data_IF_662209819065
#
_entry.id   IF_662209819065
#
_cell.length_a   1.000
_cell.length_b   1.000
_cell.length_c   1.000
_cell.angle_alpha   90.00
_cell.angle_beta   90.00
_cell.angle_gamma   90.00
#
_symmetry.space_group_name_H-M   'P 1'
#
loop_
_entity.id
_entity.type
_entity.pdbx_description
1 polymer ?
#
# COMPACT_ATOMS: atom_id res chain seq x y z
N UNK A 1 -13.11 -1.86 -50.82
CA UNK A 1 -12.55 -3.22 -50.22
C UNK A 1 -11.38 -2.89 -50.16
N UNK A 2 -10.96 -3.18 -48.72
CA UNK A 2 -11.61 -3.29 -47.39
C UNK A 2 -10.46 -2.75 -46.32
N UNK A 3 -10.61 -1.33 -45.86
CA UNK A 3 -10.54 -0.45 -44.90
C UNK A 3 -10.41 -1.63 -43.59
N UNK A 4 -8.96 -1.88 -43.23
CA UNK A 4 -8.95 -2.91 -42.09
C UNK A 4 -8.27 -1.91 -40.99
N UNK A 5 -8.56 -1.11 -40.17
CA UNK A 5 -8.07 -0.95 -39.02
C UNK A 5 -8.63 -1.21 -37.82
N UNK A 6 -8.19 -2.14 -37.26
CA UNK A 6 -8.65 -2.81 -35.85
C UNK A 6 -8.67 -1.41 -34.96
N UNK A 7 -10.02 -1.06 -34.48
CA UNK A 7 -10.00 -0.22 -33.15
C UNK A 7 -9.44 -1.02 -32.15
N UNK A 8 -8.68 -1.15 -31.58
CA UNK A 8 -8.16 -1.04 -30.25
C UNK A 8 -7.46 -0.09 -29.92
N UNK A 9 -7.75 0.93 -29.46
CA UNK A 9 -7.37 1.75 -28.60
C UNK A 9 -8.06 1.96 -27.39
N UNK A 10 -8.21 1.41 -26.43
CA UNK A 10 -9.07 0.87 -25.29
C UNK A 10 -9.44 2.47 -24.63
N UNK A 11 -10.33 3.46 -24.06
CA UNK A 11 -10.57 4.31 -23.51
C UNK A 11 -9.73 3.27 -21.97
N UNK A 12 -9.27 3.40 -21.33
CA UNK A 12 -8.52 3.11 -20.66
C UNK A 12 -6.79 3.77 -19.65
N UNK A 13 -6.52 4.69 -20.11
CA UNK A 13 -5.12 5.40 -19.71
C UNK A 13 -5.95 6.62 -19.12
N UNK A 14 -6.49 6.71 -18.18
CA UNK A 14 -6.82 7.07 -16.54
C UNK A 14 -5.79 6.54 -15.74
N UNK A 15 -4.63 6.43 -15.62
CA UNK A 15 -3.64 5.16 -15.06
C UNK A 15 -3.41 6.11 -13.79
N UNK A 16 -4.01 5.70 -12.84
CA UNK A 16 -3.63 5.98 -11.27
C UNK A 16 -2.23 5.25 -11.27
N UNK A 17 -1.17 6.39 -11.10
CA UNK A 17 0.32 5.32 -10.85
C UNK A 17 0.29 4.74 -9.81
N UNK A 18 0.23 3.56 -10.16
CA UNK A 18 0.59 2.32 -9.13
C UNK A 18 2.23 1.94 -8.93
N UNK A 19 2.63 2.27 -7.50
CA UNK A 19 3.61 1.89 -6.82
C UNK A 19 3.66 0.54 -6.33
N UNK A 20 4.08 -0.57 -6.74
CA UNK A 20 3.64 -2.00 -6.29
C UNK A 20 5.06 -1.92 -4.70
N UNK A 21 4.22 -2.30 -3.45
CA UNK A 21 5.59 -2.65 -2.38
C UNK A 21 5.81 -3.91 -2.48
N UNK A 22 5.08 -4.58 -2.67
CA UNK A 22 5.23 -6.51 -2.16
C UNK A 22 4.11 -7.10 -2.23
N UNK A 23 4.15 -8.16 -3.16
CA UNK A 23 3.49 -9.22 -3.28
C UNK A 23 1.75 -8.10 -4.05
N UNK A 24 0.85 -8.75 -3.28
CA UNK A 24 -0.52 -8.29 -3.06
C UNK A 24 -1.09 -6.99 -2.99
N UNK A 25 0.30 -6.31 -2.03
CA UNK A 25 0.54 -4.60 -1.75
C UNK A 25 0.61 -3.81 -2.89
N UNK A 26 0.36 -2.77 -3.15
CA UNK A 26 0.60 -1.36 -3.92
C UNK A 26 -0.40 -0.13 -3.44
N UNK A 27 0.62 0.97 -4.01
CA UNK A 27 -0.06 2.18 -3.12
C UNK A 27 -0.45 3.09 -4.62
N UNK A 28 -1.87 4.08 -4.94
CA UNK A 28 -2.64 4.26 -5.28
C UNK A 28 -2.80 5.56 -5.30
N UNK A 29 -3.06 6.94 -6.44
CA UNK A 29 -3.75 8.17 -5.61
C UNK A 29 -4.72 8.08 -6.21
N UNK A 30 -5.87 8.66 -5.35
CA UNK A 30 -7.29 8.47 -4.90
C UNK A 30 -7.90 9.34 -6.36
N UNK A 31 -8.67 8.96 -7.07
CA UNK A 31 -8.85 9.89 -8.26
C UNK A 31 -9.70 11.06 -7.78
N UNK A 32 -10.18 10.94 -6.44
CA UNK A 32 -11.52 11.93 -6.26
C UNK A 32 -10.38 12.52 -5.14
N UNK A 33 -9.40 12.23 -4.41
CA UNK A 33 -8.80 13.11 -3.29
C UNK A 33 -7.65 12.98 -3.56
N UNK A 34 -7.12 14.39 -2.93
CA UNK A 34 -5.08 14.65 -3.04
C UNK A 34 -4.24 13.70 -1.88
N UNK A 35 -4.93 12.92 -1.96
CA UNK A 35 -4.06 11.75 -1.04
C UNK A 35 -3.81 10.10 -1.68
N UNK A 36 -2.92 9.50 -1.03
CA UNK A 36 -2.04 8.38 -2.03
C UNK A 36 -2.92 7.07 -1.00
N UNK A 37 -3.29 5.81 -0.95
CA UNK A 37 -3.86 4.49 -0.67
C UNK A 37 -2.92 3.82 -0.53
N UNK A 38 -2.37 3.05 0.21
CA UNK A 38 -2.04 1.65 0.29
C UNK A 38 -3.36 0.56 0.10
N UNK A 39 -3.39 -0.11 -0.93
CA UNK A 39 -4.55 -1.23 -0.92
C UNK A 39 -3.69 -2.53 -0.97
N UNK A 40 -4.90 -3.77 -1.39
CA UNK A 40 -4.25 -5.24 -1.23
C UNK A 40 -5.27 -5.63 -2.45
N UNK A 41 -4.47 -6.00 -3.33
CA UNK A 41 -5.31 -6.66 -4.39
C UNK A 41 -5.59 -7.92 -4.35
N UNK A 42 -6.74 -8.80 -3.89
CA UNK A 42 -6.95 -10.37 -3.81
C UNK A 42 -7.13 -10.61 -5.14
N UNK A 43 -6.98 -12.21 -4.77
CA UNK A 43 -6.64 -13.35 -5.85
C UNK A 43 -8.17 -12.93 -6.80
N UNK A 44 -8.86 -12.54 -6.93
CA UNK A 44 -10.01 -12.23 -7.38
C UNK A 44 -10.16 -10.51 -8.63
N UNK A 45 -9.00 -10.17 -8.22
CA UNK A 45 -8.62 -8.74 -8.39
C UNK A 45 -9.22 -7.57 -8.17
N UNK A 46 -10.15 -7.94 -6.82
CA UNK A 46 -10.76 -6.62 -6.21
C UNK A 46 -9.59 -6.28 -5.34
N UNK A 47 -9.24 -4.57 -5.12
CA UNK A 47 -8.88 -3.89 -4.42
C UNK A 47 -9.32 -3.47 -3.20
N UNK A 48 -8.65 -3.94 -2.22
CA UNK A 48 -9.56 -4.02 -0.65
C UNK A 48 -8.39 -2.60 0.15
N UNK A 49 -8.90 -1.96 0.49
CA UNK A 49 -8.13 -0.75 1.69
C UNK A 49 -7.92 -1.20 2.38
N UNK A 50 -6.28 -0.91 2.63
CA UNK A 50 -5.27 -0.97 3.97
C UNK A 50 -5.28 -0.04 4.63
N UNK A 51 -4.94 1.19 3.99
CA UNK A 51 -4.57 2.41 4.66
C UNK A 51 -4.53 3.67 3.95
N UNK A 52 -5.17 4.78 4.35
CA UNK A 52 -5.39 5.98 3.36
C UNK A 52 -4.02 7.00 3.92
N UNK A 53 -4.12 8.25 2.79
CA UNK A 53 -3.10 9.12 3.36
C UNK A 53 -1.79 9.10 3.43
N UNK A 54 -1.05 7.99 3.07
CA UNK A 54 -0.04 7.74 3.06
C UNK A 54 1.00 8.54 2.18
N UNK A 55 2.30 8.83 3.00
CA UNK A 55 3.60 9.65 2.46
C UNK A 55 4.60 8.94 2.05
N UNK A 56 4.63 7.95 2.87
CA UNK A 56 5.29 6.49 2.66
C UNK A 56 5.46 5.17 2.71
N UNK A 57 5.66 3.99 1.79
CA UNK A 57 5.32 2.76 2.07
C UNK A 57 6.37 2.02 1.81
N UNK A 58 6.87 0.85 2.71
CA UNK A 58 8.18 -0.10 2.08
C UNK A 58 7.68 -1.15 2.67
N UNK A 59 8.41 -2.35 2.41
CA UNK A 59 8.03 -3.74 2.42
C UNK A 59 9.84 -4.54 3.30
N UNK A 60 10.19 -4.99 4.30
CA UNK A 60 11.02 -5.46 4.55
C UNK A 60 10.68 -6.42 5.39
N UNK A 61 11.39 -7.63 5.18
CA UNK A 61 11.50 -8.76 6.60
C UNK A 61 10.03 -9.10 6.70
N UNK A 62 8.83 -9.23 5.64
CA UNK A 62 7.80 -9.93 5.93
C UNK A 62 6.66 -8.96 6.26
N UNK A 63 7.50 -7.47 6.79
CA UNK A 63 6.47 -6.44 6.55
C UNK A 63 6.21 -5.21 6.56
N UNK A 64 5.13 -4.75 6.21
CA UNK A 64 4.59 -3.23 5.27
C UNK A 64 4.90 -2.57 7.03
N UNK A 65 5.84 -1.23 6.37
CA UNK A 65 5.68 0.09 6.82
C UNK A 65 5.69 1.27 6.30
N UNK A 66 4.49 1.77 7.29
CA UNK A 66 3.65 2.84 6.72
C UNK A 66 4.36 4.56 7.55
N UNK A 67 4.09 5.10 6.28
CA UNK A 67 4.17 6.61 7.22
C UNK A 67 3.21 7.40 6.64
N UNK A 68 2.25 7.78 7.59
CA UNK A 68 0.77 8.66 7.47
C UNK A 68 1.57 10.10 8.31
N UNK A 69 1.78 11.00 7.58
CA UNK A 69 1.69 12.46 8.12
C UNK A 69 3.16 12.06 9.20
N UNK A 70 3.05 12.83 10.03
CA UNK A 70 4.09 12.41 11.21
C UNK A 70 3.95 11.40 11.84
N UNK A 71 3.50 10.29 11.67
CA UNK A 71 3.44 9.10 12.62
C UNK A 71 3.41 8.07 11.24
N UNK A 72 4.03 6.87 12.21
CA UNK A 72 4.83 5.58 11.68
C UNK A 72 3.43 4.17 11.72
N UNK A 73 3.39 3.63 11.21
CA UNK A 73 2.79 2.04 11.46
C UNK A 73 3.20 1.16 10.39
N UNK A 74 2.64 -0.12 11.32
CA UNK A 74 3.51 -1.47 10.45
C UNK A 74 2.57 -2.43 10.88
N UNK A 75 2.51 -3.55 9.68
CA UNK A 75 2.07 -5.05 10.35
C UNK A 75 2.47 -6.29 9.46
N UNK A 76 2.46 -7.29 10.29
CA UNK A 76 3.00 -8.31 9.44
C UNK A 76 2.58 -9.25 8.53
N UNK A 77 2.84 -8.74 7.25
CA UNK A 77 1.96 -9.18 5.98
C UNK A 77 1.34 -10.72 6.13
N UNK A 78 2.25 -12.02 6.99
CA UNK A 78 2.07 -12.74 7.31
C UNK A 78 0.32 -13.29 7.75
N UNK A 79 -0.08 -11.73 8.72
CA UNK A 79 -1.06 -11.76 9.42
C UNK A 79 -2.27 -11.36 8.88
N UNK A 80 -2.35 -10.58 7.50
CA UNK A 80 -3.21 -9.58 6.60
C UNK A 80 -4.08 -10.72 6.26
N UNK A 81 -5.38 -10.79 6.77
CA UNK A 81 -6.38 -11.68 6.28
C UNK A 81 -7.37 -11.46 5.21
N UNK A 82 -7.06 -10.71 3.99
CA UNK A 82 -7.45 -10.03 3.11
C UNK A 82 -8.76 -10.01 2.57
N UNK A 83 -8.71 -9.03 3.91
CA UNK A 83 -10.59 -8.77 4.01
C UNK A 83 -10.74 -6.52 3.52
N UNK A 84 -11.64 -5.99 3.90
CA UNK A 84 -11.65 -4.76 3.85
C UNK A 84 -11.45 -3.63 5.41
N UNK A 85 -10.77 -3.11 5.13
CA UNK A 85 -10.16 -2.35 6.27
C UNK A 85 -11.84 -2.12 7.36
N UNK A 86 -12.64 -2.35 6.86
CA UNK A 86 -14.33 -1.84 7.05
C UNK A 86 -14.10 -3.36 8.31
N UNK A 87 -13.81 -3.96 8.33
CA UNK A 87 -13.42 -5.08 9.19
C UNK A 87 -12.79 -4.87 10.28
N UNK A 88 -13.31 -5.16 11.47
CA UNK A 88 -12.66 -5.25 12.81
C UNK A 88 -11.38 -5.87 13.44
N UNK A 89 -10.91 -7.01 12.61
CA UNK A 89 -10.24 -8.06 12.67
C UNK A 89 -8.92 -7.63 11.97
N UNK A 90 -9.00 -7.08 10.26
CA UNK A 90 -8.39 -6.25 9.42
C UNK A 90 -7.55 -5.09 10.45
N UNK A 91 -8.54 -4.01 11.10
CA UNK A 91 -7.51 -2.77 11.91
C UNK A 91 -7.00 -3.41 12.81
N UNK A 92 -7.42 -4.47 13.90
CA UNK A 92 -6.61 -5.15 14.59
C UNK A 92 -4.87 -5.40 14.07
N UNK A 93 -4.88 -5.63 13.28
CA UNK A 93 -3.22 -5.89 12.43
C UNK A 93 -2.64 -4.87 12.47
N UNK A 94 -3.17 -3.56 12.09
CA UNK A 94 -2.08 -2.56 12.14
C UNK A 94 -1.65 -2.18 13.30
N UNK A 95 -0.40 -1.71 13.45
CA UNK A 95 0.18 -1.35 14.54
C UNK A 95 -0.65 -0.24 15.28
N UNK A 96 -0.23 0.61 16.72
CA UNK A 96 -0.54 1.60 17.14
C UNK A 96 0.45 2.64 16.34
N UNK A 97 -0.05 3.67 16.08
CA UNK A 97 1.22 5.33 15.72
C UNK A 97 2.12 5.05 16.68
N UNK A 98 2.86 5.19 16.03
CA UNK A 98 4.61 5.12 16.36
C UNK A 98 5.24 6.63 15.91
N UNK A 99 6.04 7.57 16.95
CA UNK A 99 6.69 8.02 16.75
C UNK A 99 8.07 7.95 15.73
N UNK A 100 8.71 8.87 15.78
CA UNK A 100 9.98 8.75 14.72
C UNK A 100 10.98 8.19 15.47
N UNK A 101 11.06 8.05 16.95
CA UNK A 101 12.07 7.32 17.86
C UNK A 101 11.38 6.04 18.06
N UNK A 102 10.08 5.86 18.12
CA UNK A 102 9.63 4.21 18.06
C UNK A 102 9.38 3.54 17.08
N UNK A 103 9.63 4.22 16.13
CA UNK A 103 9.88 3.42 14.84
C UNK A 103 11.47 3.12 14.49
N UNK A 104 12.27 3.60 14.63
CA UNK A 104 13.79 3.92 14.99
C UNK A 104 13.80 2.42 15.69
N UNK A 105 13.58 2.66 16.58
CA UNK A 105 14.15 1.50 17.52
C UNK A 105 13.18 0.23 17.34
N UNK A 106 11.54 -0.07 16.79
CA UNK A 106 11.30 -0.96 16.25
C UNK A 106 11.72 -1.41 14.94
N UNK A 107 12.49 -0.86 14.25
CA UNK A 107 13.67 -0.99 12.86
C UNK A 107 14.93 -1.59 13.82
N UNK A 108 15.28 -1.15 15.22
CA UNK A 108 16.67 -2.38 15.48
C UNK A 108 16.39 -3.35 15.84
N UNK A 109 15.15 -3.27 17.10
CA UNK A 109 14.73 -4.75 17.56
C UNK A 109 13.91 -5.84 16.37
N UNK A 110 13.65 -5.09 15.19
CA UNK A 110 13.52 -6.04 14.20
C UNK A 110 14.60 -6.49 12.98
N UNK A 111 16.24 -6.38 13.64
CA UNK A 111 17.36 -5.91 12.60
C UNK A 111 17.13 -5.63 11.17
N UNK A 112 16.47 -4.64 10.90
CA UNK A 112 16.29 -3.74 9.56
C UNK A 112 17.22 -2.94 9.78
N UNK A 113 18.22 -2.66 8.87
CA UNK A 113 19.38 -1.97 9.45
C UNK A 113 19.09 -0.52 7.60
N UNK A 114 18.45 -1.20 6.82
CA UNK A 114 17.88 -0.44 5.87
C UNK A 114 16.44 -0.24 5.67
N UNK A 115 16.14 0.32 6.05
CA UNK A 115 14.38 0.44 4.93
C UNK A 115 14.37 1.40 4.13
N UNK A 116 14.16 0.72 2.86
CA UNK A 116 13.99 1.23 1.91
C UNK A 116 12.35 2.00 1.81
N UNK A 117 11.69 2.82 1.19
CA UNK A 117 10.26 3.59 0.92
C UNK A 117 10.45 3.39 -0.39
N UNK A 118 9.47 2.22 -0.97
CA UNK A 118 9.24 2.00 -2.73
C UNK A 118 8.37 2.93 -3.05
N UNK A 119 7.79 3.49 -2.19
CA UNK A 119 6.55 4.46 -2.38
C UNK A 119 7.03 5.70 -2.10
N UNK A 120 6.91 7.28 -1.93
CA UNK A 120 7.23 8.34 -1.33
C UNK A 120 6.32 9.37 -1.86
N UNK A 121 5.99 10.22 -1.16
CA UNK A 121 5.35 11.30 -1.67
C UNK A 121 5.68 12.94 -0.92
#
# INVERSE_FOLDING_TARGET
>A
MLVSLSSCAGFGDIFSQETEIHGPYYVADDPAASYSTLFYRDKDGADLYRFENVSQVGYNSGYVFIKSQNRFYWFAAANDLGTDLGDPATQQLLSKPLSQAEFTKLLQILGIKDLIFQFQK
#
